data_IF_325095922327
#
_entry.id   IF_325095922327
#
_cell.length_a   1.000
_cell.length_b   1.000
_cell.length_c   1.000
_cell.angle_alpha   90.00
_cell.angle_beta   90.00
_cell.angle_gamma   90.00
#
_symmetry.space_group_name_H-M   'P 1'
#
loop_
_entity.id
_entity.type
_entity.pdbx_description
1 polymer ?
#
# COMPACT_ATOMS: atom_id res chain seq x y z
N UNK A 1 35.63 2.18 16.77
CA UNK A 1 34.78 3.52 16.28
C UNK A 1 34.21 2.64 14.72
N UNK A 2 35.32 2.22 14.34
CA UNK A 2 34.87 1.88 12.83
C UNK A 2 34.08 0.85 12.99
N UNK A 3 33.86 -0.53 13.75
CA UNK A 3 32.85 -1.45 13.95
C UNK A 3 31.66 -1.07 14.76
N UNK A 4 31.98 -0.03 15.73
CA UNK A 4 30.82 0.60 16.40
C UNK A 4 30.02 1.23 15.58
N UNK A 5 30.32 2.17 14.22
CA UNK A 5 29.56 2.49 13.37
C UNK A 5 29.01 1.65 12.39
N UNK A 6 29.80 0.37 11.45
CA UNK A 6 28.99 -0.05 11.37
C UNK A 6 27.67 -1.11 11.69
N UNK A 7 28.22 -1.75 13.27
CA UNK A 7 27.02 -2.16 13.70
C UNK A 7 25.70 -1.02 13.79
N UNK A 8 25.87 0.07 14.05
CA UNK A 8 24.71 0.90 14.29
C UNK A 8 24.30 1.06 12.88
N UNK A 9 24.77 1.26 11.49
CA UNK A 9 24.44 1.08 10.00
C UNK A 9 23.56 -0.55 10.16
N UNK A 10 24.18 -1.41 9.95
CA UNK A 10 23.31 -2.60 10.07
C UNK A 10 22.26 -2.64 11.00
N UNK A 11 22.33 -2.46 12.27
CA UNK A 11 20.75 -2.24 12.89
C UNK A 11 20.34 -1.64 12.19
N UNK A 12 20.12 -0.40 11.38
CA UNK A 12 19.25 1.13 11.18
C UNK A 12 18.71 -0.02 9.98
N UNK A 13 19.97 -0.53 8.76
CA UNK A 13 19.03 -1.35 8.00
C UNK A 13 18.48 -2.31 8.37
N UNK A 14 18.69 -3.18 9.04
CA UNK A 14 17.71 -4.67 9.70
C UNK A 14 16.16 -3.70 9.89
N UNK A 15 16.43 -2.95 11.09
CA UNK A 15 15.39 -1.96 11.53
C UNK A 15 14.21 -1.58 10.08
N UNK A 16 14.70 -1.38 8.98
CA UNK A 16 13.88 -0.16 7.69
C UNK A 16 12.79 -1.91 7.21
N UNK A 17 13.36 -3.17 7.48
CA UNK A 17 13.20 -4.26 6.81
C UNK A 17 11.69 -4.97 7.46
N UNK A 18 11.35 -4.23 8.61
CA UNK A 18 10.65 -4.69 9.22
C UNK A 18 8.68 -4.42 9.39
N UNK A 19 8.64 -3.08 8.13
CA UNK A 19 7.90 -2.90 7.73
C UNK A 19 7.10 -3.54 6.46
N UNK A 20 6.58 -5.06 6.50
CA UNK A 20 5.93 -5.79 6.05
C UNK A 20 4.66 -5.08 6.40
N UNK A 21 4.00 -4.54 5.51
CA UNK A 21 2.49 -4.38 5.53
C UNK A 21 1.71 -5.91 5.69
N UNK A 22 0.40 -6.09 6.99
CA UNK A 22 -0.09 -7.00 6.66
C UNK A 22 -0.91 -7.51 5.41
N UNK A 23 -1.38 -6.23 4.62
CA UNK A 23 -2.00 -6.49 3.36
C UNK A 23 -0.85 -7.11 2.37
N UNK A 24 -0.02 -7.11 2.66
CA UNK A 24 1.42 -7.55 1.82
C UNK A 24 1.37 -9.35 1.82
N UNK A 25 1.39 -9.66 3.20
CA UNK A 25 0.96 -11.15 3.26
C UNK A 25 0.02 -11.36 2.24
N UNK A 26 -1.22 -10.86 3.24
CA UNK A 26 -2.93 -11.63 2.71
C UNK A 26 -2.97 -11.39 1.13
N UNK A 27 -2.10 -10.09 0.30
CA UNK A 27 -2.27 -10.29 -0.89
C UNK A 27 -1.23 -11.50 -1.96
N UNK A 28 -0.08 -11.83 -1.07
CA UNK A 28 0.75 -13.01 -1.53
C UNK A 28 0.09 -13.73 -1.45
N UNK A 29 -0.26 -14.48 -0.58
CA UNK A 29 -0.94 -15.86 -0.36
C UNK A 29 -2.40 -15.79 -1.39
N UNK A 30 -3.14 -15.11 -1.72
CA UNK A 30 -3.78 -14.80 -2.70
C UNK A 30 -3.75 -15.13 -4.51
N UNK A 31 -1.98 -14.30 -4.70
CA UNK A 31 -0.97 -14.78 -5.48
C UNK A 31 -1.11 -15.80 -5.89
N UNK A 32 -0.47 -16.81 -5.02
CA UNK A 32 0.10 -18.32 -4.85
C UNK A 32 -1.31 -19.42 -5.17
N UNK A 33 -2.46 -19.08 -4.37
CA UNK A 33 -3.63 -19.65 -4.75
C UNK A 33 -4.21 -19.49 -6.18
N UNK A 34 -3.90 -18.28 -7.14
CA UNK A 34 -4.05 -17.88 -8.13
C UNK A 34 -3.11 -18.55 -9.69
N UNK A 35 -2.23 -18.74 -9.08
CA UNK A 35 -0.86 -19.26 -9.39
C UNK A 35 -0.46 -20.87 -9.67
N UNK A 36 -1.17 -21.17 -8.36
CA UNK A 36 -1.54 -22.86 -8.75
C UNK A 36 -2.40 -23.71 -8.15
N UNK A 37 -3.64 -22.36 -9.33
CA UNK A 37 -4.88 -22.51 -9.97
C UNK A 37 -5.44 -23.44 -9.25
N UNK A 38 -5.55 -23.57 -7.69
CA UNK A 38 -6.23 -24.04 -6.45
C UNK A 38 -8.32 -23.79 -6.85
N UNK A 39 -8.61 -25.19 -7.01
CA UNK A 39 -9.96 -25.35 -7.26
C UNK A 39 -10.73 -24.50 -6.10
N UNK A 40 -11.83 -23.55 -6.59
CA UNK A 40 -12.58 -23.00 -5.72
C UNK A 40 -13.47 -23.70 -4.73
N UNK A 41 -14.02 -24.87 -5.48
CA UNK A 41 -14.59 -25.78 -4.50
C UNK A 41 -13.79 -26.40 -2.80
N UNK A 42 -12.24 -26.08 -2.95
CA UNK A 42 -11.95 -25.97 -2.15
C UNK A 42 -10.93 -24.92 -1.55
N UNK A 43 -11.60 -23.61 -1.50
CA UNK A 43 -11.20 -22.26 -0.97
C UNK A 43 -11.84 -22.50 0.24
N UNK A 44 -11.65 -22.23 1.43
CA UNK A 44 -12.10 -21.24 2.67
C UNK A 44 -12.14 -19.82 2.41
N UNK A 45 -13.09 -19.37 3.01
CA UNK A 45 -13.48 -18.13 3.12
C UNK A 45 -12.79 -17.08 3.16
N UNK A 46 -11.51 -17.69 4.32
CA UNK A 46 -10.32 -16.39 4.15
C UNK A 46 -9.59 -16.65 3.07
N UNK A 47 -9.27 -17.78 2.68
CA UNK A 47 -8.56 -17.53 1.24
C UNK A 47 -9.12 -17.19 -0.27
N UNK A 48 -10.57 -17.26 0.01
CA UNK A 48 -10.96 -16.16 -1.28
C UNK A 48 -10.85 -14.55 -0.67
N UNK A 49 -11.00 -14.40 0.55
CA UNK A 49 -10.66 -12.87 0.65
C UNK A 49 -9.32 -12.35 -0.05
N UNK A 50 -8.23 -13.24 0.42
CA UNK A 50 -7.05 -13.30 0.50
C UNK A 50 -7.24 -12.95 -1.51
N UNK A 51 -7.59 -14.17 -2.07
CA UNK A 51 -7.57 -13.70 -3.60
C UNK A 51 -8.55 -12.65 -3.93
N UNK A 52 -9.29 -12.05 -3.65
CA UNK A 52 -10.06 -10.92 -3.66
C UNK A 52 -9.45 -9.91 -3.61
N UNK A 53 -8.39 -10.00 -2.65
CA UNK A 53 -7.41 -8.59 -1.88
C UNK A 53 -6.08 -8.72 -3.17
N UNK A 54 -6.16 -9.73 -3.60
CA UNK A 54 -5.14 -9.96 -5.07
C UNK A 54 -5.89 -9.48 -6.09
N UNK A 55 -7.13 -9.81 -5.95
CA UNK A 55 -7.80 -9.46 -7.56
C UNK A 55 -7.85 -7.58 -7.60
N UNK A 56 -8.18 -6.96 -6.04
CA UNK A 56 -8.34 -5.70 -5.91
C UNK A 56 -7.14 -4.91 -6.45
N UNK A 57 -5.90 -5.48 -5.37
CA UNK A 57 -4.81 -4.72 -5.59
C UNK A 57 -4.17 -4.96 -7.46
N UNK A 58 -4.42 -5.77 -8.37
CA UNK A 58 -4.11 -5.95 -9.69
C UNK A 58 -5.34 -4.59 -10.16
N UNK A 59 -6.44 -4.72 -9.87
CA UNK A 59 -7.38 -3.12 -10.66
C UNK A 59 -6.72 -1.72 -9.91
N UNK A 60 -6.41 -1.89 -8.44
CA UNK A 60 -6.47 -0.90 -8.28
C UNK A 60 -5.05 -0.40 -7.14
N UNK A 61 -4.03 -0.79 -7.24
CA UNK A 61 -2.37 -1.02 -7.11
C UNK A 61 -2.81 -0.08 -5.95
N UNK A 62 -2.28 -0.11 -4.45
CA UNK A 62 -1.50 0.38 -3.66
C UNK A 62 -2.46 1.73 -3.02
N UNK A 63 -2.35 2.99 -3.31
CA UNK A 63 -3.30 3.65 -2.42
C UNK A 63 -4.34 3.92 -3.16
N UNK A 64 -4.63 3.31 -4.11
CA UNK A 64 -6.18 3.06 -4.57
C UNK A 64 -6.74 2.42 -4.10
N UNK A 65 -6.10 0.94 -4.09
CA UNK A 65 -7.07 0.04 -3.43
C UNK A 65 -7.69 0.54 -1.93
N UNK A 66 -7.13 1.46 -0.91
CA UNK A 66 -7.55 2.10 0.50
C UNK A 66 -8.53 3.37 -0.05
N UNK A 67 -8.74 3.74 -0.99
CA UNK A 67 -9.15 4.44 -1.58
C UNK A 67 -10.82 3.94 -2.25
N UNK A 68 -10.32 3.01 -2.51
CA UNK A 68 -11.67 2.02 -3.37
C UNK A 68 -12.58 1.89 -1.89
N UNK A 69 -11.64 1.63 -0.86
CA UNK A 69 -12.25 0.66 0.57
C UNK A 69 -13.17 1.76 1.02
N UNK A 70 -12.20 2.94 0.83
CA UNK A 70 -12.86 4.32 1.49
C UNK A 70 -14.05 4.63 0.61
N UNK A 71 -14.00 4.75 -0.42
CA UNK A 71 -15.55 5.10 -1.10
C UNK A 71 -16.48 4.36 -1.20
N UNK A 72 -16.23 2.91 -1.40
CA UNK A 72 -17.26 1.97 -1.00
C UNK A 72 -17.76 1.84 0.56
N UNK A 73 -17.37 2.37 1.53
CA UNK A 73 -17.57 2.40 3.00
C UNK A 73 -16.78 1.44 3.68
N UNK A 74 -16.37 0.35 3.10
CA UNK A 74 -15.36 -0.94 3.70
C UNK A 74 -14.46 -0.43 4.82
N UNK A 75 -14.82 -0.84 5.76
CA UNK A 75 -13.66 -0.60 7.32
C UNK A 75 -12.79 -1.62 6.61
N UNK A 76 -11.94 -1.76 7.26
CA UNK A 76 -10.29 -3.17 7.06
C UNK A 76 -11.07 -3.83 8.36
N UNK A 77 -10.93 -4.95 8.52
CA UNK A 77 -11.21 -6.11 9.35
C UNK A 77 -12.87 -6.08 9.66
N UNK A 78 -13.66 -5.80 9.09
CA UNK A 78 -15.04 -5.96 9.18
C UNK A 78 -15.46 -6.82 8.44
N UNK A 79 -16.80 -7.73 8.26
CA UNK A 79 -17.43 -8.52 7.73
C UNK A 79 -17.78 -8.08 6.34
N UNK A 80 -17.87 -6.58 5.61
CA UNK A 80 -18.48 -6.32 4.94
C UNK A 80 -16.97 -6.49 4.14
N UNK A 81 -15.95 -5.95 4.53
CA UNK A 81 -14.67 -5.58 3.43
C UNK A 81 -14.52 -7.67 3.11
N UNK A 82 -14.39 -8.19 4.32
CA UNK A 82 -14.08 -9.70 3.63
C UNK A 82 -15.46 -10.79 2.80
N UNK A 83 -16.58 -10.08 3.27
CA UNK A 83 -17.80 -10.17 2.02
C UNK A 83 -17.62 -9.41 0.40
N UNK A 84 -17.15 -8.34 0.42
CA UNK A 84 -16.97 -7.85 -1.14
C UNK A 84 -15.74 -8.35 -1.51
N UNK A 85 -14.37 -8.75 -0.57
CA UNK A 85 -13.50 -9.78 -1.50
C UNK A 85 -13.48 -11.10 -1.99
N UNK A 86 -14.07 -11.76 -1.02
CA UNK A 86 -15.32 -13.10 -1.18
C UNK A 86 -15.78 -13.13 -2.61
N UNK A 87 -16.72 -12.25 -2.73
CA UNK A 87 -17.36 -11.67 -4.14
C UNK A 87 -17.05 -11.80 -5.51
N UNK A 88 -15.82 -10.58 -4.97
CA UNK A 88 -15.26 -9.85 -6.37
C UNK A 88 -14.49 -11.40 -6.38
N UNK A 89 -13.47 -12.53 -5.54
CA UNK A 89 -12.87 -13.67 -6.01
C UNK A 89 -13.38 -14.48 -6.78
N UNK A 90 -14.79 -14.93 -6.02
CA UNK A 90 -16.06 -15.82 -6.64
C UNK A 90 -16.41 -15.16 -8.33
N UNK A 91 -16.52 -13.86 -8.64
CA UNK A 91 -16.69 -13.06 -9.71
C UNK A 91 -15.62 -13.54 -10.80
N UNK A 92 -14.72 -12.90 -10.51
CA UNK A 92 -13.15 -12.94 -11.19
C UNK A 92 -12.30 -14.49 -11.25
N UNK A 93 -12.07 -14.88 -10.04
CA UNK A 93 -11.68 -16.02 -10.34
C UNK A 93 -12.36 -17.53 -10.48
N UNK A 94 -13.69 -17.50 -9.85
CA UNK A 94 -14.74 -18.67 -9.76
C UNK A 94 -15.52 -18.64 -10.92
N UNK A 95 -15.51 -17.48 -11.55
CA UNK A 95 -16.34 -17.90 -12.43
C UNK A 95 -17.63 -17.41 -12.69
N UNK A 96 -17.97 -17.51 -11.05
CA UNK A 96 -19.09 -17.14 -10.53
C UNK A 96 -20.21 -15.76 -11.06
N UNK A 97 -21.42 -16.37 -11.48
CA UNK A 97 -21.86 -14.80 -12.12
C UNK A 97 -22.64 -14.27 -10.44
N UNK A 98 -21.99 -13.64 -9.54
CA UNK A 98 -22.53 -12.88 -8.38
C UNK A 98 -23.23 -11.71 -8.90
N UNK A 99 -24.78 -11.61 -8.84
CA UNK A 99 -25.52 -10.55 -9.53
C UNK A 99 -25.63 -9.51 -7.98
N UNK A 100 -24.99 -9.71 -6.80
CA UNK A 100 -25.07 -8.99 -6.03
C UNK A 100 -24.09 -8.06 -6.04
N UNK A 101 -22.59 -8.17 -7.08
CA UNK A 101 -22.11 -7.09 -7.06
C UNK A 101 -22.39 -6.36 -8.18
N UNK A 102 -23.73 -6.64 -8.81
CA UNK A 102 -24.51 -5.71 -9.86
C UNK A 102 -25.42 -5.11 -9.10
N UNK A 103 -25.57 -5.20 -8.12
CA UNK A 103 -26.72 -4.87 -6.69
C UNK A 103 -26.29 -4.02 -5.98
N UNK A 104 -24.96 -4.43 -5.41
CA UNK A 104 -24.33 -2.74 -4.30
C UNK A 104 -24.25 -1.41 -5.04
N UNK A 105 -24.10 -1.44 -6.89
CA UNK A 105 -24.57 -0.58 -8.06
C UNK A 105 -25.73 0.12 -7.75
N UNK A 106 -27.22 -0.65 -7.78
CA UNK A 106 -28.20 -0.27 -8.21
C UNK A 106 -29.04 0.50 -6.62
N UNK A 107 -28.72 0.29 -5.66
CA UNK A 107 -29.07 1.00 -4.56
C UNK A 107 -28.39 2.55 -4.10
N UNK A 108 -27.21 2.43 -4.03
CA UNK A 108 -26.24 3.48 -3.31
C UNK A 108 -26.12 4.70 -4.66
N UNK A 109 -25.92 4.04 -5.71
CA UNK A 109 -25.20 4.44 -6.80
C UNK A 109 -26.41 5.93 -7.10
N UNK A 110 -27.62 5.39 -7.19
CA UNK A 110 -28.62 6.29 -7.12
C UNK A 110 -29.00 7.09 -6.33
N UNK A 111 -28.57 6.91 -5.23
CA UNK A 111 -28.96 7.71 -4.34
C UNK A 111 -27.58 8.65 -4.06
N UNK A 112 -26.22 8.68 -4.30
CA UNK A 112 -25.96 9.12 -4.58
C UNK A 112 -24.99 10.54 -5.75
N UNK A 113 -25.85 10.34 -7.11
CA UNK A 113 -25.68 10.51 -8.43
C UNK A 113 -27.09 11.58 -8.05
N UNK A 114 -28.02 11.75 -7.22
CA UNK A 114 -28.86 12.92 -6.80
C UNK A 114 -28.14 14.12 -5.73
N UNK A 115 -27.31 13.71 -5.38
CA UNK A 115 -26.59 14.41 -4.58
C UNK A 115 -24.92 15.45 -5.30
N UNK A 116 -24.91 15.03 -6.23
CA UNK A 116 -23.82 15.58 -7.31
C UNK A 116 -24.35 16.73 -7.89
N UNK A 117 -25.58 17.07 -8.38
CA UNK A 117 -26.28 17.78 -8.95
C UNK A 117 -26.53 19.04 -8.15
N UNK A 118 -26.32 19.49 -7.13
CA UNK A 118 -26.80 20.64 -6.43
C UNK A 118 -25.77 21.18 -5.34
N UNK A 119 -24.65 21.08 -5.00
CA UNK A 119 -24.33 21.82 -4.25
C UNK A 119 -22.73 22.37 -4.09
N UNK A 120 -21.91 22.97 -4.07
CA UNK A 120 -20.44 23.01 -4.08
C UNK A 120 -19.35 22.28 -4.37
N UNK A 121 -18.74 22.77 -5.75
CA UNK A 121 -17.56 22.51 -6.23
C UNK A 121 -16.42 22.68 -5.26
N UNK A 122 -16.02 21.54 -4.68
CA UNK A 122 -14.71 21.62 -4.22
C UNK A 122 -13.85 20.75 -5.04
N UNK A 123 -13.52 21.33 -6.26
CA UNK A 123 -12.48 21.32 -7.27
C UNK A 123 -10.58 21.74 -6.39
N UNK A 124 -10.80 19.88 -5.88
CA UNK A 124 -9.33 19.30 -5.43
C UNK A 124 -8.48 19.54 -6.75
N UNK A 125 -8.02 20.36 -7.28
CA UNK A 125 -6.87 20.81 -7.55
C UNK A 125 -5.48 19.83 -7.48
N UNK A 126 -5.43 18.89 -7.68
CA UNK A 126 -4.18 18.32 -7.68
C UNK A 126 -3.27 19.00 -7.99
N UNK A 127 -2.77 19.94 -6.86
CA UNK A 127 -1.35 20.65 -6.58
C UNK A 127 0.27 19.68 -7.28
N UNK A 128 0.57 19.93 -7.97
CA UNK A 128 1.95 18.95 -8.04
C UNK A 128 2.79 19.87 -7.00
N UNK A 129 2.56 20.47 -5.98
CA UNK A 129 3.45 21.43 -4.81
C UNK A 129 3.54 19.83 -3.95
N UNK A 130 2.58 19.41 -3.76
CA UNK A 130 2.37 18.36 -2.40
C UNK A 130 3.16 17.27 -2.78
N UNK A 131 3.65 16.82 -4.52
CA UNK A 131 4.49 16.23 -4.71
C UNK A 131 6.48 16.52 -4.45
N UNK A 132 6.59 17.67 -3.99
CA UNK A 132 7.88 17.87 -4.29
C UNK A 132 8.06 18.41 -2.59
N UNK A 133 7.40 18.30 -1.63
CA UNK A 133 8.04 18.69 -0.23
C UNK A 133 8.81 17.00 0.24
N UNK A 134 8.38 15.57 -0.31
CA UNK A 134 9.14 14.73 0.02
C UNK A 134 10.64 14.57 -0.76
N UNK A 135 10.39 15.22 -1.84
CA UNK A 135 11.40 15.22 -2.37
C UNK A 135 13.08 16.12 -1.80
N UNK A 136 12.48 17.25 -1.13
CA UNK A 136 13.01 18.65 -0.51
C UNK A 136 13.91 17.42 0.91
N UNK A 137 12.45 17.06 1.73
CA UNK A 137 12.80 15.99 2.95
C UNK A 137 14.23 15.11 2.44
N UNK A 138 13.90 14.37 1.89
CA UNK A 138 14.77 13.31 1.21
C UNK A 138 16.37 14.06 0.94
N UNK A 139 16.18 15.14 -0.10
CA UNK A 139 17.57 15.79 -0.42
C UNK A 139 18.47 16.58 0.82
N UNK A 140 17.56 17.23 1.68
CA UNK A 140 18.06 17.47 3.10
C UNK A 140 18.68 16.50 3.84
N UNK A 141 17.93 14.86 3.87
CA UNK A 141 19.00 14.27 4.73
C UNK A 141 20.10 13.54 3.68
N UNK A 142 20.05 13.58 2.23
CA UNK A 142 21.56 13.55 1.53
C UNK A 142 22.41 14.35 2.12
N UNK A 143 21.89 15.65 1.81
CA UNK A 143 23.27 16.66 2.06
C UNK A 143 23.55 17.16 3.73
N UNK A 144 22.64 16.24 4.27
CA UNK A 144 23.25 16.05 5.76
C UNK A 144 24.24 14.82 6.14
N UNK A 145 24.40 14.04 5.64
CA UNK A 145 25.01 12.39 5.62
C UNK A 145 26.27 12.77 4.82
N UNK A 146 26.02 13.65 4.18
CA UNK A 146 27.22 13.91 3.00
C UNK A 146 28.50 14.96 3.63
N UNK A 147 27.68 16.13 4.19
CA UNK A 147 27.95 17.30 5.25
C UNK A 147 29.07 16.84 6.29
N UNK A 148 28.44 15.08 7.10
CA UNK A 148 29.01 14.44 8.32
C UNK A 148 30.20 13.81 7.80
N UNK A 149 29.52 13.20 6.24
CA UNK A 149 31.38 12.05 6.20
C UNK A 149 32.21 13.39 5.81
N UNK A 150 32.02 14.55 5.42
CA UNK A 150 33.13 15.33 4.89
C UNK A 150 33.78 15.95 5.87
N UNK A 151 33.03 16.04 7.26
CA UNK A 151 33.76 15.95 8.22
C UNK A 151 34.73 15.68 9.37
N UNK A 152 34.10 14.02 9.02
CA UNK A 152 34.93 12.94 9.16
C UNK A 152 36.06 12.89 8.65
N UNK A 153 36.06 12.92 7.55
CA UNK A 153 37.24 12.73 6.45
C UNK A 153 38.51 14.17 6.70
N UNK A 154 37.96 15.11 6.84
CA UNK A 154 38.32 16.52 6.96
C UNK A 154 38.90 16.27 8.14
N UNK A 155 38.61 15.66 9.51
CA UNK A 155 39.35 15.28 10.75
C UNK A 155 40.35 14.21 10.60
N UNK A 156 40.70 12.84 10.02
CA UNK A 156 41.07 12.11 9.77
C UNK A 156 42.45 12.57 8.95
N UNK A 157 42.11 13.00 7.81
CA UNK A 157 43.56 13.96 7.16
C UNK A 157 44.30 15.12 7.85
N UNK A 158 43.16 15.96 8.86
CA UNK A 158 43.98 16.81 9.56
C UNK A 158 45.02 15.90 11.42
N UNK A 159 44.39 15.08 11.29
CA UNK A 159 45.36 13.97 12.35
C UNK A 159 46.35 12.98 11.44
N UNK A 160 46.33 12.92 10.58
CA UNK A 160 47.41 11.87 9.55
C UNK A 160 48.83 13.30 9.41
N UNK A 161 48.65 14.38 9.03
CA UNK A 161 49.23 15.64 8.81
C UNK A 161 50.06 15.72 10.22
N UNK A 162 49.66 15.66 11.33
CA UNK A 162 50.44 16.16 12.62
C UNK A 162 51.05 14.70 13.10
N UNK A 163 50.94 13.53 12.76
CA UNK A 163 51.87 12.30 12.95
C UNK A 163 52.66 12.47 11.96
#
# INVERSE_FOLDING_TARGET
>A
MKQTFFFFFFILILTSLVFVSADEEEIEQGRQIVDEKSSCNNLTDEQLVAVGEYYMELMHPGTLHDAMHTFMGLEEETQEHDQFHINLAKQMYCGERNYNMIGYNNGYAYGMMGMMYGTGGWNSSYSPVWNIVPLIFTALIFALIFWVLYLLLKKENRRKRRK
#
